data_IF_363027660762
#
_entry.id   IF_363027660762
#
_cell.length_a   1.000
_cell.length_b   1.000
_cell.length_c   1.000
_cell.angle_alpha   90.00
_cell.angle_beta   90.00
_cell.angle_gamma   90.00
#
_symmetry.space_group_name_H-M   'P 1'
#
loop_
_entity.id
_entity.type
_entity.pdbx_description
1 polymer ?
#
# COMPACT_ATOMS: atom_id res chain seq x y z
N UNK A 1 10.60 2.78 20.18
CA UNK A 1 11.63 2.81 21.21
C UNK A 1 12.96 2.25 20.54
N UNK A 2 14.00 2.90 20.71
CA UNK A 2 15.40 2.58 20.14
C UNK A 2 15.75 1.72 21.19
N UNK A 3 17.02 0.96 20.56
CA UNK A 3 17.31 -0.34 21.51
C UNK A 3 18.63 -0.96 21.63
N UNK A 4 19.97 -0.89 22.37
CA UNK A 4 20.85 -1.26 22.10
C UNK A 4 21.29 -2.81 21.97
N UNK A 5 22.14 -3.57 20.82
CA UNK A 5 22.05 -5.08 20.78
C UNK A 5 23.44 -5.02 20.14
N UNK A 6 24.01 -5.81 21.02
CA UNK A 6 25.06 -6.17 20.84
C UNK A 6 25.63 -7.49 19.81
N UNK A 7 26.35 -6.91 19.31
CA UNK A 7 26.73 -7.60 17.92
C UNK A 7 26.73 -9.64 17.83
N UNK A 8 26.75 -10.26 19.28
CA UNK A 8 26.66 -11.52 19.24
C UNK A 8 25.28 -11.93 19.76
N UNK A 9 24.54 -10.81 19.77
CA UNK A 9 22.93 -11.24 19.79
C UNK A 9 22.15 -11.00 18.45
N UNK A 10 22.89 -9.86 17.32
CA UNK A 10 22.63 -9.76 15.86
C UNK A 10 22.86 -11.24 15.65
N UNK A 11 24.27 -11.57 16.01
CA UNK A 11 25.06 -13.11 15.14
C UNK A 11 24.25 -14.17 15.49
N UNK A 12 23.36 -14.19 16.59
CA UNK A 12 22.46 -15.21 17.11
C UNK A 12 21.30 -15.20 16.42
N UNK A 13 20.49 -13.63 16.36
CA UNK A 13 19.26 -13.73 14.74
C UNK A 13 19.60 -14.15 13.41
N UNK A 14 20.70 -13.72 13.54
CA UNK A 14 20.65 -13.97 11.95
C UNK A 14 21.08 -15.40 11.76
N UNK A 15 21.32 -16.09 12.58
CA UNK A 15 21.57 -17.90 12.78
C UNK A 15 20.35 -18.40 12.69
N UNK A 16 19.52 -17.83 13.59
CA UNK A 16 18.17 -18.46 13.89
C UNK A 16 17.11 -18.31 12.83
N UNK A 17 17.26 -17.05 11.93
CA UNK A 17 16.30 -16.89 11.16
C UNK A 17 16.79 -17.23 9.44
N UNK A 18 18.15 -17.76 9.29
CA UNK A 18 18.99 -18.21 8.01
C UNK A 18 17.70 -18.75 7.25
N UNK A 19 17.46 -19.86 7.60
CA UNK A 19 16.38 -20.67 7.27
C UNK A 19 15.14 -20.63 6.57
N UNK A 20 14.36 -19.63 7.41
CA UNK A 20 13.31 -18.78 7.28
C UNK A 20 12.90 -17.44 6.40
N UNK A 21 14.43 -17.21 6.01
CA UNK A 21 14.50 -15.88 4.60
C UNK A 21 14.07 -16.87 3.60
N UNK A 22 13.01 -15.57 2.36
CA UNK A 22 13.08 -15.85 0.92
C UNK A 22 14.71 -16.34 0.59
N UNK A 23 14.45 -17.22 -0.15
CA UNK A 23 15.60 -17.81 -1.04
C UNK A 23 16.46 -16.67 -1.62
N UNK A 24 15.78 -15.46 -2.36
CA UNK A 24 15.74 -14.16 -3.05
C UNK A 24 16.58 -12.85 -2.16
N UNK A 25 16.26 -13.16 -0.77
CA UNK A 25 17.08 -12.44 0.22
C UNK A 25 18.01 -13.00 0.99
N UNK A 26 18.55 -14.51 0.82
CA UNK A 26 19.31 -14.95 1.94
C UNK A 26 20.91 -14.19 1.95
N UNK A 27 21.15 -13.24 1.25
CA UNK A 27 22.18 -12.65 0.88
C UNK A 27 22.22 -10.69 1.95
N UNK A 28 21.12 -10.91 2.24
CA UNK A 28 20.65 -9.19 2.74
C UNK A 28 20.98 -9.70 4.25
N UNK A 29 21.93 -10.10 4.83
CA UNK A 29 21.84 -10.24 6.41
C UNK A 29 22.12 -9.05 7.20
N UNK A 30 21.82 -8.74 8.79
CA UNK A 30 22.33 -7.91 9.07
C UNK A 30 23.28 -8.01 9.56
N UNK A 31 24.34 -6.66 9.70
CA UNK A 31 25.49 -6.54 9.93
C UNK A 31 25.59 -7.24 11.64
N UNK A 32 26.49 -8.25 11.47
CA UNK A 32 26.94 -8.13 13.33
C UNK A 32 28.47 -6.87 14.05
N UNK A 33 27.29 -6.40 14.19
CA UNK A 33 28.67 -4.84 14.87
C UNK A 33 27.41 -4.54 16.19
N UNK A 34 28.00 -3.62 16.85
CA UNK A 34 26.49 -3.22 17.75
C UNK A 34 26.34 -1.95 17.38
N UNK A 35 24.86 -2.49 17.56
CA UNK A 35 23.84 -1.16 17.30
C UNK A 35 22.92 -0.93 18.13
N UNK A 36 22.01 -0.03 17.28
CA UNK A 36 20.67 0.25 18.30
C UNK A 36 19.94 0.06 16.84
N UNK A 37 18.59 -0.93 17.40
CA UNK A 37 17.74 -1.31 16.71
C UNK A 37 16.21 -0.49 16.99
N UNK A 38 15.42 -0.39 16.31
CA UNK A 38 13.88 0.21 16.70
C UNK A 38 13.08 -0.94 16.89
N UNK A 39 12.79 -0.55 18.53
CA UNK A 39 11.40 -1.83 18.70
C UNK A 39 10.21 -1.07 18.72
N UNK A 40 9.44 -1.92 18.05
CA UNK A 40 7.81 -1.34 17.31
C UNK A 40 6.85 -2.46 18.23
N UNK A 41 6.00 -1.66 18.11
CA UNK A 41 4.93 -2.61 18.88
C UNK A 41 4.52 -3.62 17.67
N UNK A 42 3.80 -4.57 17.14
CA UNK A 42 3.25 -6.00 17.01
C UNK A 42 2.04 -5.56 16.14
N UNK A 43 1.81 -4.63 15.07
CA UNK A 43 0.14 -4.68 14.60
C UNK A 43 -0.45 -5.72 14.02
N UNK A 44 -0.18 -7.15 14.29
CA UNK A 44 -0.59 -8.17 13.96
C UNK A 44 -1.34 -8.67 15.50
N UNK A 45 -1.21 -7.40 16.81
CA UNK A 45 -1.87 -7.93 17.11
C UNK A 45 -2.49 -6.89 18.28
N UNK A 46 -3.78 -7.11 18.72
CA UNK A 46 -4.66 -5.72 19.61
C UNK A 46 -3.88 -5.00 19.74
N UNK A 47 -3.92 -4.00 20.20
CA UNK A 47 -3.25 -2.97 20.85
C UNK A 47 -3.63 -2.85 22.51
N UNK A 48 -2.85 -2.93 23.27
CA UNK A 48 -3.16 -3.00 24.90
C UNK A 48 -4.20 -2.16 25.11
N UNK A 49 -4.22 -0.92 25.11
CA UNK A 49 -5.92 -0.32 25.27
C UNK A 49 -6.89 -0.95 24.49
N UNK A 50 -7.08 -1.57 23.26
CA UNK A 50 -7.97 -2.33 22.88
C UNK A 50 -8.54 -3.96 23.29
N UNK A 51 -7.40 -4.30 24.49
CA UNK A 51 -7.57 -5.45 25.33
C UNK A 51 -8.42 -5.13 26.23
N UNK A 52 -8.68 -4.19 26.71
CA UNK A 52 -10.05 -3.67 27.56
C UNK A 52 -11.19 -4.09 27.32
N UNK A 53 -11.87 -4.45 26.00
CA UNK A 53 -13.05 -4.38 25.25
C UNK A 53 -13.06 -5.90 25.38
N UNK A 54 -14.33 -6.72 25.73
CA UNK A 54 -14.62 -8.29 25.84
C UNK A 54 -14.53 -8.28 24.15
N UNK A 55 -13.18 -9.35 23.71
CA UNK A 55 -12.99 -9.32 22.24
C UNK A 55 -13.27 -11.05 22.33
N UNK A 56 -14.12 -11.21 20.91
CA UNK A 56 -14.56 -13.08 20.90
C UNK A 56 -13.74 -13.04 18.99
N UNK A 57 -13.61 -13.86 19.12
CA UNK A 57 -12.82 -14.43 17.69
C UNK A 57 -11.66 -13.89 17.80
N UNK A 58 -10.64 -14.09 16.29
CA UNK A 58 -9.12 -14.14 16.05
C UNK A 58 -8.98 -12.75 15.89
N UNK A 59 -7.64 -12.08 15.84
CA UNK A 59 -7.11 -10.67 15.25
C UNK A 59 -7.04 -11.14 13.86
N UNK A 60 -7.23 -10.29 12.89
CA UNK A 60 -7.29 -10.50 11.25
C UNK A 60 -6.62 -9.07 11.58
N UNK A 61 -5.10 -9.04 10.72
CA UNK A 61 -4.33 -7.92 10.33
C UNK A 61 -4.27 -8.10 9.10
N UNK A 62 -4.99 -7.20 7.93
CA UNK A 62 -4.65 -6.80 7.01
C UNK A 62 -3.35 -5.52 6.01
N UNK A 63 -2.26 -6.37 5.30
CA UNK A 63 -1.27 -5.51 5.42
C UNK A 63 -1.23 -4.64 3.64
N UNK A 64 -1.54 -3.50 3.56
CA UNK A 64 -1.70 -3.49 2.06
C UNK A 64 -0.79 -2.12 1.93
N UNK A 65 0.26 -2.23 0.45
CA UNK A 65 1.56 -1.33 -0.08
C UNK A 65 0.35 -0.48 -1.06
N UNK A 66 -0.05 0.24 -0.93
CA UNK A 66 -1.27 1.06 -1.58
C UNK A 66 -0.59 1.68 -2.80
N UNK A 67 0.48 1.83 -2.91
CA UNK A 67 1.39 2.47 -4.08
C UNK A 67 0.81 3.74 -4.38
N UNK A 68 1.67 4.77 -5.33
CA UNK A 68 0.99 6.21 -5.48
C UNK A 68 -0.70 6.14 -6.09
N UNK A 69 -1.14 6.53 -5.75
CA UNK A 69 -2.66 7.05 -5.58
C UNK A 69 -3.34 8.30 -7.07
N UNK A 70 -1.97 8.99 -7.40
CA UNK A 70 -2.31 10.13 -8.88
C UNK A 70 -1.83 9.92 -9.68
N UNK A 71 -2.09 10.68 -10.82
CA UNK A 71 -1.28 10.53 -12.08
C UNK A 71 0.04 11.59 -12.08
N UNK A 72 0.68 11.35 -13.15
CA UNK A 72 1.89 12.07 -13.35
C UNK A 72 1.27 13.71 -13.73
N UNK A 73 1.30 14.85 -13.42
CA UNK A 73 0.79 15.88 -14.21
C UNK A 73 1.05 15.89 -15.75
N UNK A 74 0.14 15.84 -16.86
CA UNK A 74 0.79 16.09 -17.99
C UNK A 74 1.84 17.00 -18.47
N UNK A 75 1.71 18.53 -17.38
CA UNK A 75 3.06 18.84 -17.70
C UNK A 75 4.54 18.73 -17.63
N UNK A 76 4.41 17.41 -17.18
CA UNK A 76 6.07 16.73 -17.00
C UNK A 76 5.82 14.85 -17.93
N UNK A 77 4.74 15.31 -18.91
CA UNK A 77 4.35 14.15 -19.60
C UNK A 77 5.42 14.71 -20.81
N UNK A 78 6.07 14.03 -21.82
CA UNK A 78 6.55 14.94 -23.14
C UNK A 78 5.74 14.49 -24.10
N UNK A 79 5.72 15.59 -25.15
CA UNK A 79 4.53 16.27 -25.59
C UNK A 79 3.64 14.93 -26.72
N UNK A 80 4.79 13.85 -26.92
CA UNK A 80 4.23 12.63 -27.83
C UNK A 80 3.35 11.70 -26.83
N UNK A 81 3.06 11.76 -25.51
CA UNK A 81 2.13 11.02 -24.57
C UNK A 81 1.23 11.91 -23.88
N UNK A 82 0.84 12.98 -24.56
CA UNK A 82 -0.20 13.87 -24.19
C UNK A 82 -1.51 13.92 -24.39
N UNK A 83 -1.67 13.15 -25.68
CA UNK A 83 -3.10 12.39 -25.73
C UNK A 83 -3.29 11.93 -24.49
N UNK A 84 -4.61 12.13 -23.93
CA UNK A 84 -5.72 12.16 -23.12
C UNK A 84 -5.79 10.26 -22.38
N UNK A 85 -5.75 9.79 -23.80
CA UNK A 85 -5.97 8.26 -24.03
C UNK A 85 -5.26 7.36 -23.45
N UNK A 86 -4.21 7.83 -23.20
CA UNK A 86 -2.84 7.07 -22.81
C UNK A 86 -1.95 7.10 -21.35
N UNK A 87 -2.92 7.45 -20.94
CA UNK A 87 -2.24 8.05 -19.18
C UNK A 87 -2.65 6.84 -18.11
N UNK A 88 -1.54 6.35 -17.97
CA UNK A 88 -1.29 5.24 -17.01
C UNK A 88 -0.80 5.51 -16.01
N UNK A 89 -1.09 5.06 -14.40
CA UNK A 89 -0.55 5.14 -13.31
C UNK A 89 0.86 4.70 -12.98
N UNK A 90 1.81 5.16 -12.29
CA UNK A 90 3.06 4.49 -12.22
C UNK A 90 2.87 3.16 -11.87
N UNK A 91 2.27 3.16 -11.28
CA UNK A 91 2.46 1.38 -10.99
C UNK A 91 2.12 0.20 -12.52
N UNK A 92 1.19 0.71 -13.28
CA UNK A 92 0.64 -0.10 -14.25
C UNK A 92 1.78 0.07 -15.33
N UNK A 93 2.05 1.16 -15.29
CA UNK A 93 3.20 0.98 -16.68
C UNK A 93 4.46 0.43 -16.05
N UNK A 94 4.80 0.14 -14.36
CA UNK A 94 6.12 -0.06 -14.00
C UNK A 94 5.57 -2.33 -14.35
N UNK A 95 4.34 -2.58 -14.14
CA UNK A 95 3.73 -3.74 -14.62
C UNK A 95 4.18 -4.06 -16.00
N UNK A 96 3.93 -3.21 -16.89
CA UNK A 96 4.14 -3.29 -18.32
C UNK A 96 5.63 -3.30 -18.68
N UNK A 97 6.28 -2.81 -18.03
CA UNK A 97 7.97 -2.92 -17.87
C UNK A 97 7.93 -4.50 -17.46
N UNK A 98 8.14 -4.60 -16.41
CA UNK A 98 8.47 -5.76 -15.83
C UNK A 98 7.74 -6.64 -16.53
N UNK A 99 6.92 -7.00 -16.88
CA UNK A 99 6.59 -8.00 -17.60
C UNK A 99 7.33 -8.19 -19.58
N UNK A 100 7.41 -7.26 -20.17
CA UNK A 100 8.80 -7.04 -21.06
C UNK A 100 9.79 -7.44 -20.37
N UNK A 101 10.39 -7.07 -19.36
CA UNK A 101 11.56 -7.80 -19.11
C UNK A 101 11.61 -9.32 -18.48
N UNK A 102 10.69 -9.81 -18.48
CA UNK A 102 10.80 -10.90 -17.89
C UNK A 102 10.52 -11.22 -16.57
N UNK A 103 10.31 -10.34 -15.54
CA UNK A 103 10.76 -10.01 -14.14
C UNK A 103 9.38 -10.61 -13.57
N UNK A 104 8.30 -10.82 -14.04
CA UNK A 104 6.56 -11.25 -13.92
C UNK A 104 6.18 -12.30 -14.71
N UNK A 105 5.79 -12.95 -14.44
CA UNK A 105 4.78 -14.21 -15.44
C UNK A 105 3.44 -13.32 -16.12
N UNK A 106 3.00 -12.78 -14.93
CA UNK A 106 1.78 -12.28 -15.48
C UNK A 106 1.40 -10.40 -14.53
N UNK A 107 0.20 -9.68 -15.24
CA UNK A 107 0.35 -8.21 -14.87
C UNK A 107 -0.81 -8.65 -13.70
N UNK A 108 -0.34 -7.80 -12.59
CA UNK A 108 -1.41 -7.52 -11.82
C UNK A 108 -2.55 -6.58 -12.46
N UNK A 109 -3.75 -6.59 -12.40
CA UNK A 109 -4.87 -5.74 -12.56
C UNK A 109 -5.55 -4.46 -11.50
N UNK A 110 -4.59 -4.78 -10.44
CA UNK A 110 -4.39 -3.61 -9.50
C UNK A 110 -4.11 -2.39 -9.93
N UNK A 111 -4.81 -1.27 -9.83
CA UNK A 111 -4.86 0.15 -9.84
C UNK A 111 -4.96 0.74 -8.92
N UNK A 112 -3.73 1.71 -8.25
CA UNK A 112 -3.56 2.70 -7.08
C UNK A 112 -4.92 3.56 -7.27
N UNK A 113 -5.21 4.43 -8.53
CA UNK A 113 -5.97 5.16 -8.08
C UNK A 113 -7.55 4.72 -8.00
N UNK A 114 -7.66 3.20 -8.55
CA UNK A 114 -8.73 3.05 -7.80
C UNK A 114 -8.84 2.88 -6.56
N UNK A 115 -7.95 2.17 -5.67
CA UNK A 115 -8.27 2.30 -4.39
C UNK A 115 -8.02 3.95 -3.88
N UNK A 116 -7.32 4.97 -4.40
CA UNK A 116 -7.47 6.10 -3.44
C UNK A 116 -8.89 6.68 -4.20
N UNK A 117 -9.67 6.26 -5.10
CA UNK A 117 -11.12 6.71 -5.74
C UNK A 117 -11.78 7.27 -4.48
N UNK A 118 -11.91 6.78 -3.46
CA UNK A 118 -13.18 7.24 -2.85
C UNK A 118 -14.39 6.62 -3.40
N UNK A 119 -14.45 5.95 -4.45
CA UNK A 119 -15.56 4.96 -5.16
C UNK A 119 -15.77 3.64 -4.26
N UNK A 120 -16.65 3.16 -4.09
CA UNK A 120 -16.65 1.94 -3.31
C UNK A 120 -16.26 0.55 -4.35
N UNK A 121 -16.62 0.75 -5.62
CA UNK A 121 -17.11 0.00 -6.65
C UNK A 121 -15.51 -0.16 -7.25
N UNK A 122 -15.19 1.14 -7.32
CA UNK A 122 -13.47 0.64 -7.83
C UNK A 122 -12.80 0.80 -6.21
N UNK A 123 -12.74 0.67 -5.76
CA UNK A 123 -11.99 0.33 -4.21
C UNK A 123 -12.11 -1.22 -4.12
N UNK A 124 -13.56 -1.60 -4.42
CA UNK A 124 -13.75 -3.11 -4.17
C UNK A 124 -13.06 -4.37 -5.55
N UNK A 125 -13.02 -3.15 -6.70
CA UNK A 125 -12.45 -3.96 -7.75
C UNK A 125 -11.09 -4.21 -7.52
N UNK A 126 -10.42 -2.60 -6.74
CA UNK A 126 -8.56 -2.79 -6.47
C UNK A 126 -8.47 -3.33 -5.18
N UNK A 127 -9.25 -4.09 -4.31
CA UNK A 127 -9.04 -5.21 -3.41
C UNK A 127 -9.03 -6.59 -3.89
N UNK A 128 -10.04 -7.04 -4.77
CA UNK A 128 -10.13 -8.39 -5.57
C UNK A 128 -8.91 -8.56 -6.35
N UNK A 129 -8.48 -7.36 -6.92
CA UNK A 129 -7.19 -7.62 -7.77
C UNK A 129 -5.52 -7.44 -7.03
N UNK A 130 -6.05 -7.17 -6.01
CA UNK A 130 -4.37 -7.28 -5.33
C UNK A 130 -4.81 -9.00 -4.12
N UNK A 131 -6.32 -9.59 -4.22
CA UNK A 131 -6.47 -10.93 -3.96
C UNK A 131 -5.87 -12.13 -4.98
N UNK A 132 -6.64 -11.27 -6.05
CA UNK A 132 -5.85 -12.08 -7.03
C UNK A 132 -4.31 -12.04 -7.29
N UNK A 133 -3.75 -11.18 -7.56
CA UNK A 133 -2.28 -11.40 -7.57
C UNK A 133 -1.25 -10.49 -6.41
N UNK A 134 -1.45 -10.83 -5.10
CA UNK A 134 -1.10 -10.24 -3.51
C UNK A 134 0.51 -9.94 -3.83
N UNK A 135 1.58 -10.61 -4.73
CA UNK A 135 2.77 -9.93 -4.82
C UNK A 135 3.51 -9.32 -3.65
N UNK A 136 3.92 -8.16 -3.12
CA UNK A 136 4.49 -7.67 -2.16
C UNK A 136 3.27 -6.56 -1.88
N UNK A 137 2.15 -6.61 -2.29
CA UNK A 137 1.32 -5.49 -2.21
C UNK A 137 0.28 -6.47 -1.25
N UNK A 138 -0.52 -7.02 -0.76
CA UNK A 138 -0.90 -7.96 0.00
C UNK A 138 -0.56 -8.51 1.05
N UNK A 139 -0.86 -8.50 2.10
CA UNK A 139 -0.70 -9.40 3.25
C UNK A 139 -1.75 -9.58 4.26
N UNK A 140 -2.04 -10.94 4.55
CA UNK A 140 -3.21 -11.05 5.31
C UNK A 140 -2.69 -11.60 6.84
N UNK A 141 -2.67 -11.22 8.08
CA UNK A 141 -2.38 -12.46 9.03
C UNK A 141 -3.20 -12.89 10.16
N UNK A 142 -3.47 -13.60 10.74
CA UNK A 142 -4.70 -14.33 11.67
C UNK A 142 -3.87 -14.62 13.41
N UNK A 143 -4.03 -13.70 14.81
CA UNK A 143 -3.34 -14.02 14.90
C UNK A 143 -1.93 -14.30 15.01
N UNK A 144 -1.20 -13.37 14.65
CA UNK A 144 0.08 -12.80 14.08
C UNK A 144 0.58 -14.02 13.05
N UNK A 145 -0.21 -14.90 12.66
CA UNK A 145 0.23 -15.98 11.50
C UNK A 145 0.20 -15.82 10.33
N UNK A 146 1.05 -15.51 8.96
CA UNK A 146 0.37 -15.14 7.78
C UNK A 146 -0.40 -16.09 7.28
N UNK A 147 -1.29 -15.40 6.93
CA UNK A 147 -2.44 -17.02 6.34
C UNK A 147 -2.63 -16.34 4.81
N UNK A 148 -2.52 -15.13 4.40
CA UNK A 148 -2.06 -15.08 2.61
C UNK A 148 -1.20 -13.79 2.20
N UNK A 149 -0.48 -14.25 1.42
CA UNK A 149 0.16 -13.48 0.63
C UNK A 149 0.75 -14.15 -0.82
N UNK A 150 1.68 -14.01 -1.72
CA UNK A 150 1.88 -14.60 -2.67
C UNK A 150 2.52 -15.59 -2.66
N UNK A 151 2.84 -15.88 -1.82
CA UNK A 151 3.59 -17.45 -1.35
C UNK A 151 2.58 -18.26 -0.51
N UNK A 152 1.75 -17.44 0.11
CA UNK A 152 0.83 -18.70 0.65
C UNK A 152 -0.39 -18.37 0.31
N UNK A 153 -1.48 -18.93 0.05
CA UNK A 153 -2.33 -18.65 -0.09
C UNK A 153 -3.64 -19.68 0.40
N UNK A 154 -4.02 -19.66 2.00
CA UNK A 154 -4.90 -20.11 2.21
C UNK A 154 -6.28 -20.18 2.06
N UNK A 155 -7.44 -20.66 2.16
CA UNK A 155 -8.72 -20.46 1.74
C UNK A 155 -9.34 -19.40 2.24
N UNK A 156 -10.08 -18.40 1.99
CA UNK A 156 -10.32 -17.18 2.82
C UNK A 156 -11.27 -17.67 3.58
N UNK A 157 -12.30 -18.96 3.21
CA UNK A 157 -13.84 -18.87 3.74
C UNK A 157 -12.69 -19.57 5.30
N UNK A 158 -12.36 -20.65 5.06
CA UNK A 158 -11.33 -21.66 6.34
C UNK A 158 -10.66 -20.07 7.39
N UNK A 159 -9.87 -19.29 6.67
CA UNK A 159 -9.36 -18.31 7.04
C UNK A 159 -10.28 -17.07 7.94
N UNK A 160 -11.45 -16.99 7.48
CA UNK A 160 -12.31 -15.78 8.13
C UNK A 160 -13.91 -16.62 8.71
N UNK A 161 -13.83 -17.63 8.86
CA UNK A 161 -15.46 -18.24 9.15
C UNK A 161 -15.21 -18.05 10.64
N UNK A 162 -14.30 -18.37 11.44
CA UNK A 162 -14.69 -18.25 12.89
C UNK A 162 -14.52 -16.67 12.79
N UNK A 163 -14.26 -15.46 12.15
CA UNK A 163 -14.46 -13.44 12.60
C UNK A 163 -15.68 -13.73 11.73
N UNK A 164 -16.60 -14.10 10.91
CA UNK A 164 -17.79 -13.59 10.16
C UNK A 164 -18.63 -14.37 10.58
N UNK A 165 -18.72 -15.62 11.28
CA UNK A 165 -19.46 -16.61 11.27
C UNK A 165 -20.17 -17.13 9.69
N UNK A 166 -21.04 -17.71 9.86
CA UNK A 166 -22.28 -18.42 8.74
C UNK A 166 -22.36 -16.95 7.94
N UNK A 167 -22.26 -17.03 6.61
CA UNK A 167 -22.78 -15.95 5.88
C UNK A 167 -23.53 -16.42 4.52
N UNK A 168 -24.30 -15.23 3.69
CA UNK A 168 -24.88 -16.21 2.37
C UNK A 168 -23.79 -15.50 1.39
N UNK A 169 -23.56 -14.56 1.51
CA UNK A 169 -22.39 -13.31 0.70
C UNK A 169 -21.38 -13.99 1.13
N UNK A 170 -20.71 -13.91 -0.24
CA UNK A 170 -19.33 -14.19 -0.14
C UNK A 170 -18.12 -13.67 0.40
N UNK A 171 -17.27 -14.53 1.24
CA UNK A 171 -15.99 -13.61 2.28
C UNK A 171 -15.39 -12.60 1.68
N UNK A 172 -14.90 -13.30 0.81
CA UNK A 172 -13.73 -12.23 0.00
C UNK A 172 -14.57 -10.81 -0.27
N UNK A 173 -15.95 -11.19 -0.64
CA UNK A 173 -17.15 -9.25 -0.85
C UNK A 173 -17.24 -8.84 0.40
N UNK A 174 -17.62 -9.70 1.55
CA UNK A 174 -17.26 -9.07 2.65
C UNK A 174 -16.31 -8.69 3.58
N UNK A 175 -15.14 -9.25 3.25
CA UNK A 175 -14.10 -8.57 3.92
C UNK A 175 -13.82 -7.43 2.96
N UNK A 176 -13.46 -7.38 1.79
CA UNK A 176 -13.06 -6.12 0.83
C UNK A 176 -13.82 -5.15 1.31
N UNK A 177 -15.50 -5.25 1.46
CA UNK A 177 -16.61 -4.00 2.13
C UNK A 177 -15.94 -3.52 3.46
N UNK A 178 -15.57 -4.33 4.42
CA UNK A 178 -15.19 -4.37 5.74
C UNK A 178 -13.73 -3.04 5.75
N UNK A 179 -12.91 -3.99 4.73
CA UNK A 179 -11.63 -3.24 4.58
C UNK A 179 -11.73 -1.27 3.97
N UNK A 180 -12.73 -1.53 3.12
CA UNK A 180 -12.73 -0.41 2.51
C UNK A 180 -13.60 0.28 3.39
N UNK A 181 -14.70 0.47 4.11
CA UNK A 181 -15.03 1.08 5.42
C UNK A 181 -13.76 1.56 6.50
N UNK A 182 -13.00 0.82 6.55
CA UNK A 182 -11.85 1.07 8.04
C UNK A 182 -10.77 1.98 6.65
N UNK A 183 -10.67 1.76 5.39
CA UNK A 183 -9.63 2.66 4.80
C UNK A 183 -10.25 4.15 4.57
N UNK A 184 -11.77 4.60 4.82
CA UNK A 184 -12.74 5.45 4.63
C UNK A 184 -12.88 6.53 5.55
N UNK A 185 -12.67 5.63 6.84
CA UNK A 185 -13.22 5.82 8.13
C UNK A 185 -11.76 6.99 8.22
N UNK A 186 -12.39 8.52 8.77
CA UNK A 186 -11.64 9.32 9.25
C UNK A 186 -10.95 9.05 10.62
N UNK A 187 -9.90 9.62 10.37
CA UNK A 187 -9.10 9.45 12.18
C UNK A 187 -9.27 10.59 12.59
N UNK A 188 -8.90 10.97 13.67
CA UNK A 188 -9.10 11.84 14.76
C UNK A 188 -7.30 12.89 14.28
N UNK A 189 -7.29 14.28 14.75
CA UNK A 189 -6.61 15.07 14.73
C UNK A 189 -6.54 16.00 13.43
N UNK A 190 -6.09 17.03 13.11
CA UNK A 190 -6.19 18.03 12.22
C UNK A 190 -5.26 17.81 11.08
N UNK A 191 -5.95 18.43 9.98
CA UNK A 191 -5.20 17.49 8.85
C UNK A 191 -4.75 18.98 8.40
N UNK A 192 -3.07 19.56 8.37
CA UNK A 192 -2.49 20.33 8.01
C UNK A 192 -2.88 21.14 6.71
N UNK A 193 -3.59 22.15 6.42
CA UNK A 193 -3.98 22.91 5.78
C UNK A 193 -3.00 22.90 4.30
N UNK A 194 -1.98 23.27 4.62
CA UNK A 194 -0.86 23.43 3.86
C UNK A 194 -0.65 21.98 2.88
N UNK A 195 -1.44 21.27 3.20
CA UNK A 195 -0.88 20.01 2.42
C UNK A 195 -2.48 19.41 1.40
N UNK A 196 -3.59 20.92 1.52
CA UNK A 196 -4.97 20.31 0.83
C UNK A 196 -4.46 20.77 -0.48
N UNK A 197 -3.12 20.13 -1.07
CA UNK A 197 -2.56 20.55 -2.34
C UNK A 197 -3.92 19.52 -3.48
N UNK A 198 -4.79 18.46 -2.83
CA UNK A 198 -5.00 18.05 -3.61
C UNK A 198 -7.03 18.41 -3.72
N UNK A 199 -6.75 19.03 -5.33
CA UNK A 199 -8.15 19.90 -5.98
C UNK A 199 -8.58 18.43 -6.93
N UNK A 200 -9.72 18.68 -6.83
CA UNK A 200 -10.62 17.70 -7.51
C UNK A 200 -10.29 17.10 -8.90
N UNK A 201 -9.99 18.73 -9.45
CA UNK A 201 -9.76 19.00 -11.01
C UNK A 201 -8.34 18.33 -11.55
N UNK A 202 -7.93 17.67 -10.32
CA UNK A 202 -6.32 17.01 -10.83
C UNK A 202 -6.76 15.37 -10.64
N UNK A 203 -7.69 14.68 -10.61
CA UNK A 203 -8.04 13.72 -10.45
C UNK A 203 -8.19 13.20 -12.21
N UNK A 204 -7.25 12.80 -12.58
CA UNK A 204 -7.00 11.85 -13.78
C UNK A 204 -7.47 10.38 -13.77
N UNK A 205 -7.94 9.64 -14.33
CA UNK A 205 -8.08 8.26 -14.40
C UNK A 205 -7.52 7.58 -15.23
N UNK A 206 -6.91 7.06 -14.64
CA UNK A 206 -6.31 5.98 -15.38
C UNK A 206 -6.87 4.74 -16.03
N UNK A 207 -5.99 4.94 -17.24
CA UNK A 207 -6.65 3.84 -18.50
C UNK A 207 -6.54 2.60 -18.41
N UNK A 208 -5.90 2.23 -17.19
CA UNK A 208 -6.33 1.19 -16.42
C UNK A 208 -7.44 0.49 -15.44
N UNK A 209 -8.24 1.98 -14.78
CA UNK A 209 -9.01 1.73 -13.78
C UNK A 209 -9.94 1.02 -14.66
N UNK A 210 -10.98 0.86 -13.67
CA UNK A 210 -12.13 -0.24 -13.21
C UNK A 210 -13.39 1.21 -14.42
N UNK A 211 -13.87 0.21 -15.10
CA UNK A 211 -14.73 0.85 -15.50
C UNK A 211 -16.01 1.64 -15.38
N UNK A 212 -16.39 0.87 -14.60
CA UNK A 212 -17.68 0.86 -13.94
C UNK A 212 -18.10 1.72 -12.50
N UNK A 213 -17.76 3.35 -12.87
CA UNK A 213 -18.57 4.51 -12.19
C UNK A 213 -19.06 5.09 -12.92
N UNK A 214 -19.82 5.62 -13.06
CA UNK A 214 -20.51 6.57 -14.01
C UNK A 214 -19.79 7.86 -13.50
N UNK A 215 -19.38 8.67 -14.89
CA UNK A 215 -18.88 9.46 -15.10
C UNK A 215 -19.65 10.95 -14.76
N UNK A 216 -20.99 10.87 -14.48
CA UNK A 216 -21.86 12.11 -14.63
C UNK A 216 -22.08 11.61 -12.62
N UNK A 217 -21.73 10.95 -11.79
CA UNK A 217 -21.68 10.94 -10.39
C UNK A 217 -20.74 11.79 -9.31
N UNK A 218 -20.99 12.87 -8.89
CA UNK A 218 -20.18 13.64 -8.53
C UNK A 218 -19.59 13.18 -7.12
N UNK A 219 -20.00 12.15 -6.87
CA UNK A 219 -19.68 11.85 -5.24
C UNK A 219 -18.70 10.70 -4.75
N UNK A 220 -17.83 10.99 -5.48
CA UNK A 220 -16.95 9.34 -4.72
C UNK A 220 -15.01 10.76 -4.78
N UNK A 221 -15.07 11.32 -3.79
CA UNK A 221 -13.50 11.44 -2.63
C UNK A 221 -13.34 10.56 -1.66
N UNK A 222 -12.44 10.71 -1.78
CA UNK A 222 -11.69 10.62 -0.19
C UNK A 222 -12.26 11.35 0.73
N UNK A 223 -12.65 10.70 2.02
CA UNK A 223 -13.23 11.50 3.03
C UNK A 223 -11.94 11.90 3.48
N UNK A 224 -12.20 13.61 3.95
CA UNK A 224 -10.95 14.42 4.49
C UNK A 224 -10.42 13.73 6.08
N UNK A 225 -9.23 13.40 6.20
CA UNK A 225 -9.25 13.16 7.44
C UNK A 225 -8.89 11.81 7.28
N UNK A 226 -9.51 10.68 6.24
CA UNK A 226 -9.31 9.18 6.42
C UNK A 226 -7.61 8.91 6.00
N UNK A 227 -7.32 7.32 6.41
CA UNK A 227 -5.72 7.11 6.26
C UNK A 227 -5.24 6.96 4.65
N UNK A 228 -6.08 7.29 3.54
CA UNK A 228 -5.81 6.90 2.30
C UNK A 228 -5.74 8.34 1.48
N UNK A 229 -6.46 9.36 2.05
CA UNK A 229 -6.88 10.99 1.82
C UNK A 229 -5.17 11.06 2.55
N UNK A 230 -4.66 11.30 3.36
CA UNK A 230 -3.24 11.97 4.50
C UNK A 230 -2.06 11.41 3.84
N UNK A 231 -2.08 9.71 3.49
CA UNK A 231 -1.57 9.05 2.39
C UNK A 231 -1.48 10.19 0.84
N UNK A 232 -2.28 10.16 0.14
CA UNK A 232 -2.52 10.68 -0.88
C UNK A 232 -1.66 12.71 -0.94
N UNK A 233 -2.36 13.20 -0.12
CA UNK A 233 -1.53 14.94 0.13
C UNK A 233 0.04 14.08 1.10
N UNK A 234 0.49 13.46 1.50
CA UNK A 234 1.84 13.12 1.35
C UNK A 234 2.32 13.01 0.27
N UNK A 235 1.49 12.02 -0.40
CA UNK A 235 2.35 11.32 -1.93
C UNK A 235 2.14 12.99 -2.96
N UNK A 236 1.45 13.63 -2.88
CA UNK A 236 1.38 14.63 -3.82
C UNK A 236 2.38 15.75 -2.89
N UNK A 237 3.28 15.78 -2.09
CA UNK A 237 4.73 16.89 -2.32
C UNK A 237 5.64 16.79 -3.21
N UNK A 238 5.03 15.21 -4.24
CA UNK A 238 6.06 15.42 -5.14
C UNK A 238 5.33 15.80 -6.43
N UNK A 239 5.89 17.40 -6.02
CA UNK A 239 4.94 18.13 -6.86
C UNK A 239 5.95 18.45 -8.26
N UNK A 240 7.13 18.12 -8.52
CA UNK A 240 8.10 18.52 -9.21
C UNK A 240 8.48 17.07 -9.93
N UNK A 241 8.29 17.01 -11.01
CA UNK A 241 9.25 15.90 -12.01
C UNK A 241 10.72 15.54 -11.83
N UNK A 242 10.81 14.24 -11.23
CA UNK A 242 12.37 13.86 -11.14
C UNK A 242 13.72 14.20 -11.90
N UNK A 243 13.01 14.98 -12.66
CA UNK A 243 13.87 15.44 -13.90
C UNK A 243 14.78 16.47 -13.13
N UNK A 244 13.00 17.38 -12.78
CA UNK A 244 13.33 18.71 -12.40
C UNK A 244 14.12 18.63 -10.90
N UNK A 245 13.59 18.21 -10.01
CA UNK A 245 14.30 17.47 -8.73
C UNK A 245 15.18 17.32 -8.99
N UNK A 246 15.88 16.19 -9.90
CA UNK A 246 17.34 15.82 -9.81
C UNK A 246 18.27 17.35 -10.37
N UNK A 247 17.99 18.46 -10.80
CA UNK A 247 18.92 19.31 -11.45
C UNK A 247 18.75 20.27 -9.91
N UNK A 248 17.78 20.44 -9.12
CA UNK A 248 17.80 21.01 -7.92
C UNK A 248 18.66 20.57 -7.04
N UNK A 249 18.66 18.94 -6.81
CA UNK A 249 19.73 18.38 -5.92
C UNK A 249 20.93 18.37 -6.65
N UNK A 250 21.11 18.65 -7.59
CA UNK A 250 22.56 18.79 -8.29
C UNK A 250 23.51 20.32 -7.75
N UNK A 251 22.13 21.50 -8.48
CA UNK A 251 22.48 22.95 -7.83
C UNK A 251 23.30 22.31 -6.21
N UNK A 252 22.21 22.34 -5.50
CA UNK A 252 22.03 22.25 -3.08
C UNK A 252 23.41 21.52 -3.22
N UNK A 253 23.94 20.11 -4.19
CA UNK A 253 25.39 19.44 -4.02
C UNK A 253 25.92 20.62 -4.28
N UNK A 254 26.43 21.09 -5.42
CA UNK A 254 27.20 22.71 -5.41
C UNK A 254 27.71 23.58 -4.69
N UNK A 255 26.17 24.15 -4.03
CA UNK A 255 26.09 24.69 -3.00
C UNK A 255 26.99 24.19 -1.82
N UNK A 256 26.72 22.89 -1.05
CA UNK A 256 27.17 22.12 0.04
C UNK A 256 28.49 21.72 0.17
N UNK A 257 29.15 22.03 -1.11
CA UNK A 257 30.81 21.24 -1.56
C UNK A 257 31.23 22.72 -1.93
N UNK A 258 31.03 24.00 -1.57
CA UNK A 258 32.13 25.07 -1.81
C UNK A 258 31.85 25.51 -0.28
#
# INVERSE_FOLDING_TARGET
TLVFIHKDDIKTLNNLFSSLRPKYRVHRIVKEENSYVLMLPDYCTLPPDLKVYPSVGPVISVEIKPKQGFLLKEKFLPSNLLSSSMLKCRFCMMQHYKMRTQVISSKSLYCPTDLFSGCPTRMLHALKMLFETPRNNLRIFKDQKLVFSEEKQDDLEDVLYDFFGETEVSYCDLFCNLVIEVLLKTLPGQVNEVVKLFHKENLQKCTNAYPDCSQNDPCHELPIGCVLYRILCLQMLDNLHIKNLHHLYLNTQKLINH
#
